data_IF_719506053429
#
_entry.id   IF_719506053429
#
_cell.length_a   1.000
_cell.length_b   1.000
_cell.length_c   1.000
_cell.angle_alpha   90.00
_cell.angle_beta   90.00
_cell.angle_gamma   90.00
#
_symmetry.space_group_name_H-M   'P 1'
#
loop_
_entity.id
_entity.type
_entity.pdbx_description
1 polymer ?
#
# COMPACT_ATOMS: atom_id res chain seq x y z
N UNK A 1 6.79 60.50 -8.54
CA UNK A 1 6.01 59.78 -8.40
C UNK A 1 5.87 58.18 -8.58
N UNK A 2 5.93 57.45 -7.48
CA UNK A 2 5.76 55.98 -7.21
C UNK A 2 4.29 55.27 -7.87
N UNK A 3 3.71 55.31 -9.27
CA UNK A 3 2.93 54.43 -9.62
C UNK A 3 2.53 53.38 -8.62
N UNK A 4 1.23 53.65 -7.56
CA UNK A 4 0.89 52.70 -6.67
C UNK A 4 0.67 51.19 -6.95
N UNK A 5 -0.10 50.76 -8.72
CA UNK A 5 -0.58 49.56 -9.09
C UNK A 5 1.12 48.95 -9.25
N UNK A 6 1.80 49.47 -10.05
CA UNK A 6 3.30 48.58 -9.74
C UNK A 6 3.15 47.90 -8.24
N UNK A 7 3.50 48.39 -7.39
CA UNK A 7 3.50 47.76 -5.66
C UNK A 7 2.53 46.43 -5.66
N UNK A 8 1.27 46.59 -6.17
CA UNK A 8 0.26 45.91 -6.16
C UNK A 8 0.16 44.36 -6.78
N UNK A 9 0.78 44.98 -8.24
CA UNK A 9 1.67 43.78 -9.01
C UNK A 9 2.34 42.94 -8.49
N UNK A 10 3.70 43.59 -7.92
CA UNK A 10 4.52 42.86 -7.24
C UNK A 10 4.20 42.00 -5.91
N UNK A 11 3.20 42.51 -5.41
CA UNK A 11 2.45 41.82 -4.05
C UNK A 11 1.70 40.76 -4.35
N UNK A 12 0.71 40.85 -5.96
CA UNK A 12 0.13 39.96 -6.70
C UNK A 12 1.13 38.62 -6.77
N UNK A 13 1.99 38.78 -7.31
CA UNK A 13 3.18 37.93 -8.17
C UNK A 13 3.55 37.43 -7.18
N UNK A 14 4.40 38.06 -5.76
CA UNK A 14 5.01 37.20 -5.00
C UNK A 14 3.68 36.81 -4.41
N UNK A 15 2.77 36.75 -4.10
CA UNK A 15 1.89 35.80 -3.03
C UNK A 15 1.56 34.38 -3.69
N UNK A 16 1.19 34.71 -5.32
CA UNK A 16 1.09 33.95 -5.95
C UNK A 16 2.32 32.70 -6.49
N UNK A 17 3.34 33.19 -6.42
CA UNK A 17 4.79 32.55 -6.47
C UNK A 17 4.79 32.07 -5.04
N UNK A 18 4.54 32.29 -3.64
CA UNK A 18 4.61 31.95 -2.37
C UNK A 18 3.79 30.86 -2.26
N UNK A 19 2.30 31.17 -3.13
CA UNK A 19 1.33 30.08 -2.62
C UNK A 19 1.47 28.63 -3.64
N UNK A 20 2.15 28.70 -5.03
CA UNK A 20 2.91 27.82 -5.71
C UNK A 20 3.59 27.23 -4.94
N UNK A 21 4.67 27.23 -4.90
CA UNK A 21 6.19 27.32 -3.83
C UNK A 21 5.38 26.31 -3.14
N UNK A 22 4.37 26.51 -1.60
CA UNK A 22 3.54 26.07 -0.32
C UNK A 22 3.26 24.82 -1.06
N UNK A 23 2.11 24.73 -2.11
CA UNK A 23 1.45 24.02 -2.88
C UNK A 23 2.37 22.41 -3.49
N UNK A 24 3.35 23.07 -3.76
CA UNK A 24 4.50 22.02 -4.32
C UNK A 24 5.23 21.22 -3.63
N UNK A 25 5.05 21.89 -2.57
CA UNK A 25 5.87 20.93 -1.52
C UNK A 25 5.21 20.53 -0.67
N UNK A 26 3.44 20.83 -0.43
CA UNK A 26 2.49 19.76 -0.19
C UNK A 26 2.32 18.99 -0.73
N UNK A 27 2.32 19.05 -2.08
CA UNK A 27 1.99 18.10 -2.61
C UNK A 27 3.45 16.95 -2.83
N UNK A 28 4.51 17.19 -3.05
CA UNK A 28 5.64 16.17 -3.18
C UNK A 28 5.26 15.42 -1.72
N UNK A 29 5.65 15.90 -1.14
CA UNK A 29 5.01 15.27 0.36
C UNK A 29 4.66 14.13 0.58
N UNK A 30 3.27 14.69 0.11
CA UNK A 30 1.92 13.10 -0.16
C UNK A 30 2.43 12.27 -0.82
N UNK A 31 3.17 12.86 -1.98
CA UNK A 31 3.49 11.54 -3.16
C UNK A 31 4.77 10.81 -2.71
N UNK A 32 5.87 11.63 -1.71
CA UNK A 32 6.70 10.44 -1.31
C UNK A 32 6.38 9.55 0.39
N UNK A 33 4.88 9.84 0.48
CA UNK A 33 3.94 9.46 1.85
C UNK A 33 3.48 8.12 1.30
N UNK A 34 2.77 8.46 0.06
CA UNK A 34 1.98 7.77 -0.80
C UNK A 34 2.99 6.35 -1.59
N UNK A 35 4.29 6.97 -2.16
CA UNK A 35 5.31 5.83 -2.44
C UNK A 35 6.06 4.95 -1.50
N UNK A 36 5.80 5.22 0.12
CA UNK A 36 6.50 4.41 1.35
C UNK A 36 5.59 3.89 1.62
N UNK A 37 4.00 4.46 1.69
CA UNK A 37 2.97 3.10 1.70
C UNK A 37 3.00 2.17 0.58
N UNK A 38 2.75 2.61 -0.50
CA UNK A 38 2.75 1.59 -1.75
C UNK A 38 4.23 0.03 -1.86
N UNK A 39 5.17 0.96 -1.21
CA UNK A 39 6.25 -0.23 -1.14
C UNK A 39 5.45 -1.44 0.01
N UNK A 40 5.43 -0.58 1.24
CA UNK A 40 5.04 -1.36 2.48
C UNK A 40 3.64 -2.44 2.23
N UNK A 41 2.81 -1.87 1.14
CA UNK A 41 2.15 -3.01 0.66
C UNK A 41 2.10 -4.00 0.05
N UNK A 42 3.15 -3.42 -1.16
CA UNK A 42 3.79 -4.44 -2.19
C UNK A 42 4.43 -5.63 -1.42
N UNK A 43 5.67 -4.90 -0.43
CA UNK A 43 5.76 -6.22 0.35
C UNK A 43 5.34 -7.05 1.06
N UNK A 44 4.11 -6.86 1.86
CA UNK A 44 3.16 -7.71 2.38
C UNK A 44 2.45 -8.74 1.75
N UNK A 45 2.11 -7.98 0.56
CA UNK A 45 1.84 -8.91 -0.82
C UNK A 45 2.64 -9.84 -1.31
N UNK A 46 3.72 -9.36 -1.59
CA UNK A 46 5.22 -10.05 -2.27
C UNK A 46 5.28 -11.55 -1.16
N UNK A 47 5.34 -10.89 0.20
CA UNK A 47 5.53 -11.93 0.86
C UNK A 47 4.68 -13.05 1.49
N UNK A 48 2.69 -12.80 1.18
CA UNK A 48 1.81 -13.76 1.12
C UNK A 48 1.99 -14.26 0.20
N UNK A 49 2.44 -13.96 -1.13
CA UNK A 49 2.38 -14.57 -2.30
C UNK A 49 3.73 -15.71 -2.02
N UNK A 50 4.99 -15.39 -1.85
CA UNK A 50 5.74 -16.10 -1.24
C UNK A 50 5.60 -17.28 -0.48
N UNK A 51 5.20 -17.14 0.72
CA UNK A 51 4.33 -18.06 1.41
C UNK A 51 3.19 -19.34 0.74
N UNK A 52 2.35 -18.85 0.12
CA UNK A 52 2.07 -19.82 -0.70
C UNK A 52 2.22 -20.33 -1.92
N UNK A 53 3.23 -19.94 -2.52
CA UNK A 53 4.15 -20.63 -3.11
C UNK A 53 4.58 -22.30 -2.44
N UNK A 54 5.44 -21.84 -1.15
CA UNK A 54 6.50 -22.80 -0.22
C UNK A 54 5.15 -23.15 0.30
N UNK A 55 4.15 -23.23 0.28
CA UNK A 55 3.14 -24.05 1.50
C UNK A 55 2.04 -24.68 0.49
N UNK A 56 2.43 -25.06 -1.09
CA UNK A 56 1.10 -25.51 -2.04
C UNK A 56 0.22 -24.58 -2.16
N UNK A 57 0.19 -23.47 -2.26
CA UNK A 57 -1.18 -22.94 -2.19
C UNK A 57 -1.97 -22.47 -0.92
N UNK A 58 -1.42 -22.88 0.17
CA UNK A 58 -2.35 -22.62 1.05
C UNK A 58 -1.88 -20.80 1.45
N UNK A 59 -2.61 -20.04 2.04
CA UNK A 59 -2.62 -18.64 2.49
C UNK A 59 -2.09 -19.29 4.33
N UNK A 60 -1.66 -17.38 4.16
CA UNK A 60 -0.66 -17.61 5.78
C UNK A 60 -2.15 -16.90 7.00
N UNK A 61 -2.25 -17.76 7.83
CA UNK A 61 -3.33 -17.71 9.32
C UNK A 61 -3.08 -15.80 10.05
N UNK A 62 -2.20 -15.62 9.68
CA UNK A 62 -1.72 -14.37 10.46
C UNK A 62 -0.34 -13.84 10.11
N UNK A 63 0.01 -12.47 11.19
CA UNK A 63 1.01 -11.95 10.41
C UNK A 63 2.71 -12.14 10.65
N UNK A 64 2.52 -13.27 11.70
CA UNK A 64 3.24 -14.01 12.26
C UNK A 64 3.83 -15.27 11.47
N UNK A 65 3.35 -16.05 10.71
CA UNK A 65 3.54 -16.96 9.35
C UNK A 65 4.42 -16.38 8.80
N UNK A 66 4.16 -15.26 8.00
CA UNK A 66 5.07 -14.11 7.30
C UNK A 66 6.33 -13.90 7.75
N UNK A 67 6.20 -13.35 8.84
CA UNK A 67 7.32 -13.06 9.96
C UNK A 67 8.44 -13.67 9.73
N UNK A 68 7.97 -15.08 10.40
CA UNK A 68 8.84 -16.37 10.56
C UNK A 68 9.67 -16.86 9.10
N UNK A 69 9.50 -16.13 8.28
CA UNK A 69 9.72 -16.44 6.84
C UNK A 69 11.53 -16.19 6.54
N UNK A 70 12.11 -17.14 5.92
CA UNK A 70 13.36 -17.33 6.34
C UNK A 70 13.87 -15.83 4.59
N UNK A 71 14.32 -14.59 5.03
CA UNK A 71 14.53 -13.46 4.08
C UNK A 71 13.47 -12.53 3.74
N UNK A 72 12.21 -12.65 4.86
CA UNK A 72 11.25 -11.61 4.95
C UNK A 72 11.61 -10.72 6.49
N UNK A 73 12.24 -11.97 7.51
CA UNK A 73 12.37 -11.31 8.83
C UNK A 73 13.08 -10.06 8.64
N UNK A 74 13.78 -9.80 8.00
CA UNK A 74 14.60 -8.87 8.31
C UNK A 74 13.90 -7.80 6.90
N UNK A 75 13.19 -7.53 6.21
CA UNK A 75 12.68 -6.68 5.42
C UNK A 75 11.69 -5.22 6.19
N UNK A 76 12.47 -4.33 6.20
CA UNK A 76 11.77 -3.14 7.40
C UNK A 76 10.42 -3.05 6.83
N UNK A 77 10.28 -2.74 5.24
CA UNK A 77 9.19 -1.81 4.62
C UNK A 77 7.71 -3.23 5.06
N UNK A 78 8.58 -4.49 5.01
CA UNK A 78 7.21 -5.57 5.07
C UNK A 78 6.58 -5.27 7.33
N UNK A 79 8.26 -5.16 7.74
CA UNK A 79 7.66 -5.23 8.70
C UNK A 79 7.16 -3.66 9.46
N UNK A 80 7.19 -3.19 9.12
CA UNK A 80 6.76 -1.10 9.19
C UNK A 80 5.31 -1.68 8.73
N UNK A 81 5.17 -1.99 7.58
CA UNK A 81 3.57 -1.73 6.98
C UNK A 81 2.95 -3.32 7.63
N UNK A 82 3.19 -4.24 8.25
CA UNK A 82 2.20 -4.86 9.28
C UNK A 82 1.89 -4.46 10.46
N UNK A 83 2.46 -3.60 11.15
CA UNK A 83 2.87 -2.79 12.08
C UNK A 83 1.36 -1.13 11.64
N UNK A 84 1.37 -0.75 10.39
CA UNK A 84 0.64 0.81 10.43
C UNK A 84 -0.43 -0.06 9.54
N UNK A 85 -0.58 -0.51 8.66
CA UNK A 85 -1.44 -1.20 7.57
C UNK A 85 -2.69 -1.82 8.28
N UNK A 86 -3.67 -2.32 8.17
CA UNK A 86 -4.41 -3.33 8.37
C UNK A 86 -4.29 -4.61 7.06
N UNK A 87 -4.23 -5.66 7.66
CA UNK A 87 -4.32 -7.42 7.05
C UNK A 87 -5.60 -8.11 7.54
N UNK A 88 -6.44 -8.02 6.69
CA UNK A 88 -7.31 -9.73 7.62
C UNK A 88 -7.06 -10.47 6.85
N UNK A 89 -6.82 -11.52 8.22
CA UNK A 89 -6.09 -12.93 8.18
C UNK A 89 -6.91 -13.86 7.91
N UNK A 90 -7.10 -15.21 7.65
CA UNK A 90 -6.29 -14.89 6.84
C UNK A 90 -6.90 -14.24 5.20
N UNK A 91 -6.33 -13.87 4.45
CA UNK A 91 -6.99 -13.87 3.08
C UNK A 91 -7.62 -14.53 2.56
N UNK A 92 -8.89 -13.79 2.02
CA UNK A 92 -10.38 -14.78 1.59
C UNK A 92 -10.54 -14.00 0.49
N UNK A 93 -11.04 -14.80 -0.40
CA UNK A 93 -11.58 -13.99 -1.66
C UNK A 93 -12.92 -13.64 -1.37
N UNK A 94 -13.29 -13.91 -0.55
CA UNK A 94 -15.49 -13.26 0.29
C UNK A 94 -14.97 -11.60 1.08
N UNK A 95 -13.43 -11.29 1.70
CA UNK A 95 -13.31 -10.66 2.37
C UNK A 95 -12.93 -9.15 1.12
N UNK A 96 -13.41 -8.15 1.43
CA UNK A 96 -13.25 -7.08 0.86
C UNK A 96 -13.75 -5.54 1.78
N UNK A 97 -12.74 -5.44 2.70
CA UNK A 97 -11.06 -5.17 1.79
C UNK A 97 -10.05 -6.13 2.59
N UNK A 98 -8.81 -6.50 2.21
CA UNK A 98 -7.94 -7.54 2.60
C UNK A 98 -6.87 -6.64 2.75
N UNK A 99 -6.56 -5.77 2.70
CA UNK A 99 -5.85 -4.68 2.51
C UNK A 99 -6.48 -3.07 2.93
N UNK A 100 -5.97 -2.74 3.69
CA UNK A 100 -6.57 -1.34 4.48
C UNK A 100 -5.29 -0.38 4.67
N UNK A 101 -4.86 0.77 4.22
CA UNK A 101 -3.69 2.06 4.13
C UNK A 101 -4.89 2.53 5.24
N UNK A 102 -5.57 2.31 6.44
CA UNK A 102 -5.85 3.31 7.59
C UNK A 102 -5.60 4.76 7.15
N UNK A 103 -6.20 5.33 6.19
CA UNK A 103 -5.85 6.87 5.91
C UNK A 103 -4.73 7.14 5.25
N UNK A 104 -3.63 6.26 5.36
CA UNK A 104 -2.34 6.56 4.58
C UNK A 104 -2.73 7.23 3.32
N UNK A 105 -1.56 7.55 2.72
CA UNK A 105 -1.85 8.04 0.62
C UNK A 105 -1.58 6.91 0.42
N UNK A 106 -2.13 6.54 -0.69
CA UNK A 106 -1.23 5.20 -1.36
C UNK A 106 -1.63 5.99 -2.99
N UNK A 107 -0.33 5.18 -4.07
CA UNK A 107 -0.88 5.56 -5.27
C UNK A 107 -2.14 5.47 -5.87
N UNK A 108 -2.49 5.84 -6.90
CA UNK A 108 -4.20 5.89 -7.73
C UNK A 108 -4.12 4.12 -7.69
N UNK A 109 -5.19 4.06 -7.59
CA UNK A 109 -5.58 2.23 -8.16
C UNK A 109 -4.80 1.37 -6.93
N UNK A 110 -3.89 1.55 -6.67
CA UNK A 110 -2.25 0.92 -6.01
C UNK A 110 -3.26 -0.58 -4.79
N UNK A 111 -3.93 0.32 -4.07
CA UNK A 111 -4.83 -0.63 -3.04
C UNK A 111 -5.89 -1.52 -3.52
N UNK A 112 -6.91 -1.06 -4.81
CA UNK A 112 -7.35 -2.03 -5.58
C UNK A 112 -6.56 -3.30 -6.16
N UNK A 113 -5.57 -2.71 -6.51
CA UNK A 113 -4.79 -3.45 -7.39
C UNK A 113 -4.06 -4.93 -6.27
N UNK A 114 -3.95 -4.07 -5.77
CA UNK A 114 -3.04 -5.23 -4.76
C UNK A 114 -4.19 -6.06 -3.98
N UNK A 115 -5.22 -5.43 -3.20
CA UNK A 115 -6.56 -6.19 -3.31
C UNK A 115 -7.35 -7.26 -4.00
N UNK A 116 -7.51 -6.62 -5.32
CA UNK A 116 -8.09 -7.74 -6.36
C UNK A 116 -6.90 -9.07 -6.64
N UNK A 117 -5.30 -8.72 -6.57
CA UNK A 117 -4.38 -9.43 -6.70
C UNK A 117 -4.40 -10.73 -5.41
N UNK A 118 -4.97 -10.46 -4.28
CA UNK A 118 -4.88 -11.35 -3.05
C UNK A 118 -6.49 -11.92 -3.13
N UNK A 119 -6.81 -11.55 -3.15
CA UNK A 119 -8.40 -12.45 -3.61
C UNK A 119 -8.05 -13.08 -5.01
N UNK A 120 -7.45 -12.86 -5.98
CA UNK A 120 -7.33 -14.15 -7.22
C UNK A 120 -6.53 -15.03 -6.55
N UNK A 121 -5.26 -14.51 -5.77
CA UNK A 121 -4.32 -15.93 -5.20
C UNK A 121 -5.70 -16.35 -3.98
N UNK A 122 -5.74 -16.23 -3.17
CA UNK A 122 -7.17 -16.91 -2.70
C UNK A 122 -8.18 -17.78 -2.67
N UNK A 123 -8.75 -17.46 -4.13
CA UNK A 123 -9.66 -18.34 -4.71
C UNK A 123 -8.48 -19.49 -5.17
N UNK A 124 -7.79 -19.33 -5.75
CA UNK A 124 -7.13 -20.49 -6.16
C UNK A 124 -6.39 -21.72 -5.16
N UNK A 125 -6.07 -20.58 -4.45
CA UNK A 125 -5.84 -21.75 -2.68
C UNK A 125 -7.04 -22.09 -2.49
N UNK A 126 -8.23 -21.67 -2.06
CA UNK A 126 -9.78 -22.79 -2.17
C UNK A 126 -10.03 -23.95 -3.44
N UNK A 127 -9.67 -23.52 -4.76
CA UNK A 127 -9.91 -24.47 -5.68
C UNK A 127 -9.27 -25.69 -5.53
N UNK A 128 -7.74 -25.36 -5.28
CA UNK A 128 -6.75 -26.28 -5.07
C UNK A 128 -7.02 -27.39 -4.03
N UNK A 129 -7.36 -27.16 -2.89
CA UNK A 129 -8.10 -27.72 -1.80
C UNK A 129 -9.01 -28.41 -2.02
N UNK A 130 -9.72 -28.20 -3.06
CA UNK A 130 -11.25 -28.64 -3.33
C UNK A 130 -10.94 -30.01 -4.21
N UNK A 131 -9.96 -30.21 -5.01
CA UNK A 131 -9.70 -30.81 -6.01
C UNK A 131 -8.56 -31.75 -5.57
N UNK A 132 -8.24 -31.53 -4.06
CA UNK A 132 -7.08 -32.93 -3.33
C UNK A 132 -8.37 -33.65 -2.59
N UNK A 133 -9.15 -33.55 -2.30
CA UNK A 133 -10.41 -34.59 -1.43
C UNK A 133 -10.89 -35.58 -2.11
N UNK A 134 -10.05 -36.90 -1.82
CA UNK A 134 -10.30 -38.41 -2.81
C UNK A 134 -12.01 -38.60 -2.28
N UNK A 135 -12.62 -39.03 -3.20
CA UNK A 135 -13.80 -39.71 -3.86
C UNK A 135 -14.16 -41.08 -2.53
#
# INVERSE_FOLDING_TARGET
>A
MRRPGRLIVIAVAVMGLAAFIAGFWITAGVRERARLTDRQLEAIVAAIEHYAREHGGDMPQSAEAIQGMPGWASSPDMAEGLRLLTVHWPPSPDLAPVLAANGRPTGLGTLARLNARLRSLARRSVVGQTADEPS
#
